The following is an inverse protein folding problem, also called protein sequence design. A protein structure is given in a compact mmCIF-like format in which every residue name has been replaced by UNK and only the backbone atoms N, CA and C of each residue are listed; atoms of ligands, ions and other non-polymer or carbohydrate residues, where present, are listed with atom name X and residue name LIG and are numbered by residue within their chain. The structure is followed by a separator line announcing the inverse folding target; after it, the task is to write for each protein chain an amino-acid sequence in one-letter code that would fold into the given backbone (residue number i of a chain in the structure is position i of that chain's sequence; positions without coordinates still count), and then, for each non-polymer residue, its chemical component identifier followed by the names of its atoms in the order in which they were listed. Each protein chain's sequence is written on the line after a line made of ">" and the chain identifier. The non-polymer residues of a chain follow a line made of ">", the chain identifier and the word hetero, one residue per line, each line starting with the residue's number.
data_IF_768878770236
#
_entry.id   IF_768878770236
#
_cell.length_a   1.000
_cell.length_b   1.000
_cell.length_c   1.000
_cell.angle_alpha   90.00
_cell.angle_beta   90.00
_cell.angle_gamma   90.00
#
_symmetry.space_group_name_H-M   'P 1'
#
loop_
_entity.id
_entity.type
_entity.pdbx_description
1 polymer ?
#
# COMPACT_ATOMS: atom_id res chain seq x y z
N UNK A 1 -0.39 3.89 21.80
CA UNK A 1 -1.01 4.44 20.32
C UNK A 1 -0.29 4.85 19.85
N UNK A 2 -0.38 4.40 18.46
CA UNK A 2 0.31 4.27 16.65
C UNK A 2 -0.15 5.17 15.99
N UNK A 3 0.15 6.01 15.58
CA UNK A 3 -0.61 6.89 14.02
C UNK A 3 0.37 7.85 13.38
N UNK A 4 -0.19 8.09 12.23
CA UNK A 4 1.07 8.51 11.30
C UNK A 4 0.06 10.04 11.07
N UNK A 5 1.31 11.46 10.87
CA UNK A 5 0.76 12.61 10.74
C UNK A 5 1.37 12.70 9.37
N UNK A 6 0.68 13.23 7.91
CA UNK A 6 1.17 13.73 6.85
C UNK A 6 0.63 14.55 6.53
N UNK A 7 1.58 15.95 6.25
CA UNK A 7 1.53 17.05 6.39
C UNK A 7 1.48 17.41 4.58
N UNK A 8 0.26 17.94 4.76
CA UNK A 8 0.18 18.39 2.94
C UNK A 8 0.45 19.85 2.44
N UNK A 9 1.24 20.21 1.86
CA UNK A 9 1.19 21.86 1.33
C UNK A 9 0.30 22.36 0.52
N UNK A 10 -0.51 23.13 0.55
CA UNK A 10 -1.45 23.64 -0.64
C UNK A 10 -1.26 25.31 -1.05
N UNK A 11 0.36 25.93 -0.67
CA UNK A 11 0.89 26.50 -0.54
C UNK A 11 0.12 28.07 -0.05
N UNK A 12 -0.58 28.84 -1.07
CA UNK A 12 -1.57 30.17 -0.06
C UNK A 12 -2.75 29.81 0.57
N UNK A 13 -3.12 28.60 0.04
CA UNK A 13 -4.56 27.90 1.33
C UNK A 13 -4.05 27.22 2.01
N UNK A 14 -2.47 27.02 2.42
CA UNK A 14 -2.46 26.83 4.07
C UNK A 14 -2.08 24.96 4.18
N UNK A 15 -1.79 24.94 5.02
CA UNK A 15 -1.23 23.43 5.11
C UNK A 15 -2.19 22.18 5.93
N UNK A 16 -2.78 21.23 5.52
CA UNK A 16 -3.67 20.19 6.06
C UNK A 16 -2.80 19.46 7.12
N UNK A 17 -2.78 18.95 8.15
CA UNK A 17 -2.53 17.39 8.97
C UNK A 17 -3.31 16.59 8.34
N UNK A 18 -3.51 15.06 7.81
CA UNK A 18 -4.16 14.33 7.69
C UNK A 18 -3.53 13.45 8.84
N UNK A 19 -4.52 13.21 9.31
CA UNK A 19 -4.12 11.99 10.62
C UNK A 19 -5.42 11.30 10.83
N UNK A 20 -4.97 10.34 11.02
CA UNK A 20 -5.90 8.61 10.91
C UNK A 20 -5.49 7.72 11.42
N UNK A 21 -5.90 7.30 13.02
CA UNK A 21 -5.36 7.00 14.13
C UNK A 21 -5.39 5.19 13.55
N UNK A 22 -6.33 4.70 12.36
CA UNK A 22 -6.35 3.43 12.63
C UNK A 22 -5.30 3.33 10.88
N UNK A 23 -4.90 3.84 10.48
CA UNK A 23 -3.89 3.42 9.06
C UNK A 23 -2.57 3.11 9.05
N UNK A 24 -2.14 1.81 8.85
CA UNK A 24 -1.12 1.11 9.47
C UNK A 24 0.51 2.00 8.48
N UNK A 25 1.31 1.82 8.61
CA UNK A 25 2.20 2.60 7.59
C UNK A 25 2.52 1.69 6.40
N UNK A 26 2.10 0.74 6.21
CA UNK A 26 1.91 0.31 4.88
C UNK A 26 0.83 1.13 4.17
N UNK A 27 -0.72 1.25 4.81
CA UNK A 27 -1.24 2.49 4.30
C UNK A 27 -0.88 3.70 3.55
N UNK A 28 -0.17 3.75 4.47
CA UNK A 28 0.12 5.40 4.44
C UNK A 28 1.20 5.37 3.08
N UNK A 29 1.80 4.39 2.85
CA UNK A 29 3.09 3.93 1.97
C UNK A 29 2.00 4.08 0.46
N UNK A 30 1.23 2.86 0.28
CA UNK A 30 0.59 2.90 -0.73
C UNK A 30 -0.68 3.75 -1.00
N UNK A 31 -1.00 4.87 0.14
CA UNK A 31 -1.56 6.31 -0.48
C UNK A 31 -0.29 7.10 -1.07
N UNK A 32 0.68 7.23 -0.49
CA UNK A 32 2.11 8.13 -1.18
C UNK A 32 2.36 7.84 -2.58
N UNK A 33 2.52 6.06 -2.60
CA UNK A 33 2.77 5.63 -4.07
C UNK A 33 1.37 5.89 -5.33
N UNK A 34 0.42 5.76 -4.82
CA UNK A 34 -0.96 6.19 -5.66
C UNK A 34 -0.91 7.42 -5.76
N UNK A 35 -0.10 8.62 -5.10
CA UNK A 35 -0.16 9.92 -5.27
C UNK A 35 -1.64 10.40 -4.90
N UNK A 36 -2.11 9.82 -3.88
CA UNK A 36 -3.39 10.31 -2.74
C UNK A 36 -3.22 11.45 -2.28
N UNK A 37 -1.64 11.44 -1.53
CA UNK A 37 -0.66 12.45 -0.52
C UNK A 37 0.39 13.31 -2.00
N UNK A 38 -0.70 14.26 -2.36
CA UNK A 38 0.22 15.22 -2.94
C UNK A 38 1.31 16.56 -2.01
N UNK A 39 2.25 17.20 -2.58
CA UNK A 39 3.06 18.30 -2.17
C UNK A 39 2.99 18.02 -0.61
N UNK A 40 3.62 16.71 -0.12
CA UNK A 40 3.77 16.35 0.74
C UNK A 40 5.35 16.92 1.45
N UNK A 41 4.62 17.83 2.69
CA UNK A 41 5.77 18.69 3.74
C UNK A 41 6.58 17.89 4.37
N UNK A 42 6.24 16.62 5.42
CA UNK A 42 6.82 15.67 5.86
C UNK A 42 5.37 14.63 6.50
N UNK A 43 6.24 13.63 7.20
CA UNK A 43 5.26 12.52 7.74
C UNK A 43 5.85 12.11 8.66
N UNK A 44 5.13 12.27 9.65
CA UNK A 44 5.54 11.97 11.19
C UNK A 44 4.83 10.36 11.60
N UNK A 45 6.12 9.88 12.54
CA UNK A 45 5.25 8.86 12.99
C UNK A 45 5.55 9.23 14.70
N UNK A 46 4.37 8.69 15.13
CA UNK A 46 4.15 9.15 16.87
C UNK A 46 3.46 7.63 17.60
N UNK A 47 4.72 7.41 18.07
CA UNK A 47 4.74 6.12 18.93
C UNK A 47 4.71 6.55 20.50
N UNK A 48 3.50 6.48 21.39
CA UNK A 48 3.07 6.75 22.42
C UNK A 48 3.58 8.17 22.72
N UNK A 49 4.77 8.68 23.57
CA UNK A 49 5.09 9.66 23.63
C UNK A 49 6.43 9.83 23.24
N UNK A 50 6.64 9.59 22.03
CA UNK A 50 7.51 10.01 20.83
C UNK A 50 6.93 10.22 19.54
N UNK A 51 8.03 11.16 18.83
CA UNK A 51 7.72 11.55 17.52
C UNK A 51 8.92 11.28 16.53
N UNK A 52 8.61 10.32 15.91
CA UNK A 52 9.98 10.08 14.73
C UNK A 52 9.82 11.41 13.37
N UNK A 53 10.12 12.04 12.76
CA UNK A 53 9.93 11.88 10.86
C UNK A 53 10.77 10.90 10.09
N UNK A 54 9.42 10.37 9.57
CA UNK A 54 10.20 9.22 8.67
C UNK A 54 9.27 9.30 7.02
N UNK A 55 9.48 10.63 6.65
CA UNK A 55 9.13 10.93 5.67
C UNK A 55 10.29 10.49 4.52
N UNK A 56 11.91 10.26 4.74
CA UNK A 56 12.58 9.61 3.73
C UNK A 56 12.39 8.44 3.57
N UNK A 57 12.11 7.76 4.72
CA UNK A 57 11.83 6.39 4.75
C UNK A 57 10.55 5.91 4.09
N UNK A 58 9.47 6.52 4.12
CA UNK A 58 8.28 6.31 3.24
C UNK A 58 8.39 6.63 2.04
N UNK A 59 8.92 7.74 1.61
CA UNK A 59 9.36 8.40 0.26
C UNK A 59 10.09 7.21 -0.30
N UNK A 60 11.05 6.92 -0.08
CA UNK A 60 11.94 5.59 -0.56
C UNK A 60 11.45 4.38 -0.65
N UNK A 61 10.43 3.50 -0.10
CA UNK A 61 9.60 2.74 0.42
C UNK A 61 8.48 2.99 -0.82
N UNK A 62 7.85 3.71 -0.98
CA UNK A 62 7.30 4.66 -1.74
C UNK A 62 7.40 4.50 -3.61
N UNK A 63 8.79 4.95 -3.74
CA UNK A 63 8.70 5.02 -5.06
C UNK A 63 9.52 3.84 -5.53
N UNK A 64 9.48 2.22 -4.31
CA UNK A 64 10.14 1.08 -5.36
C UNK A 64 8.41 1.09 -6.18
N UNK A 65 9.20 0.06 -7.42
CA UNK A 65 8.57 -0.57 -8.45
C UNK A 65 6.83 -1.55 -7.20
N UNK A 66 5.42 -1.39 -7.82
CA UNK A 66 4.61 -1.94 -7.26
C UNK A 66 5.01 -3.47 -8.01
N UNK A 67 5.47 -4.51 -7.22
CA UNK A 67 5.29 -5.87 -7.59
C UNK A 67 4.36 -6.43 -7.32
N UNK A 68 3.23 -6.37 -8.33
CA UNK A 68 2.05 -7.02 -8.75
C UNK A 68 2.05 -8.54 -8.25
N UNK A 69 1.53 -8.98 -7.14
CA UNK A 69 1.23 -10.72 -6.82
C UNK A 69 1.19 -11.24 -8.20
N UNK A 70 2.32 -12.31 -8.32
CA UNK A 70 1.83 -13.39 -9.53
C UNK A 70 0.83 -13.80 -9.00
N UNK A 71 -0.09 -13.40 -10.64
CA UNK A 71 -1.28 -14.21 -10.58
C UNK A 71 -0.78 -15.90 -10.32
N UNK A 72 -1.98 -16.05 -9.48
CA UNK A 72 -1.72 -18.00 -9.27
C UNK A 72 -1.75 -18.18 -10.57
N UNK A 73 -1.39 -19.11 -11.30
CA UNK A 73 -1.31 -19.50 -12.65
C UNK A 73 -2.25 -21.25 -12.22
N UNK A 74 -3.66 -20.75 -12.72
CA UNK A 74 -4.32 -21.77 -12.18
C UNK A 74 -4.76 -22.92 -13.45
N UNK A 75 -3.51 -23.63 -14.01
CA UNK A 75 -2.77 -24.37 -14.93
C UNK A 75 -3.00 -25.85 -14.07
N UNK A 76 -2.97 -25.87 -13.48
CA UNK A 76 -3.15 -26.89 -12.67
C UNK A 76 -4.61 -27.41 -12.36
N UNK A 77 -5.19 -26.79 -12.00
CA UNK A 77 -6.66 -27.00 -12.03
C UNK A 77 -7.86 -26.91 -13.13
N UNK A 78 -7.18 -26.72 -14.66
CA UNK A 78 -7.83 -26.66 -15.64
C UNK A 78 -7.15 -27.81 -16.48
N UNK A 79 -6.05 -28.33 -15.96
CA UNK A 79 -5.36 -29.22 -16.40
C UNK A 79 -5.77 -30.57 -16.10
N UNK A 80 -6.48 -30.69 -14.85
CA UNK A 80 -7.17 -31.56 -14.09
C UNK A 80 -8.66 -31.82 -14.45
N UNK A 81 -9.31 -30.62 -14.40
CA UNK A 81 -10.76 -30.62 -15.22
C UNK A 81 -10.75 -31.39 -16.51
N UNK A 82 -9.47 -31.12 -17.50
CA UNK A 82 -9.33 -31.45 -18.69
C UNK A 82 -9.34 -32.91 -18.64
N UNK A 83 -8.56 -33.99 -17.54
CA UNK A 83 -8.46 -34.71 -17.19
C UNK A 83 -9.42 -36.01 -17.10
N UNK A 84 -10.09 -34.89 -16.05
CA UNK A 84 -11.58 -35.40 -15.47
C UNK A 84 -12.47 -35.80 -16.62
N UNK A 85 -12.71 -34.95 -17.67
CA UNK A 85 -13.57 -34.68 -18.30
C UNK A 85 -12.81 -35.82 -19.43
N UNK A 86 -12.18 -36.37 -19.84
CA UNK A 86 -11.34 -37.37 -20.62
C UNK A 86 -12.29 -39.07 -19.96
N UNK A 87 -11.79 -38.57 -18.71
CA UNK A 87 -12.35 -40.42 -17.58
C UNK A 87 -13.56 -40.32 -18.32
N UNK A 88 -14.54 -39.60 -18.50
CA UNK A 88 -16.09 -39.85 -19.00
C UNK A 88 -16.37 -40.37 -20.43
N UNK A 89 -15.28 -39.96 -21.13
CA UNK A 89 -15.68 -40.31 -22.54
C UNK A 89 -15.23 -41.60 -22.85
N UNK A 90 -14.82 -42.26 -22.13
CA UNK A 90 -14.72 -44.12 -22.09
C UNK A 90 -16.01 -44.83 -21.75
N UNK A 91 -17.29 -44.95 -22.16
CA UNK A 91 -18.22 -45.54 -21.86
C UNK A 91 -19.23 -45.58 -23.11
#
# INVERSE_FOLDING_TARGET
>A
MQYFVVMIDYGRRGREAVVDPEITRREVISRVASGEYRNISFIQEIVENSVEDVTEAILAEAALPEIRPKEVDLQALRLDHARDLRKHERT
#
